data_IF_290023285905
#
_entry.id   IF_290023285905
#
_cell.length_a   1.000
_cell.length_b   1.000
_cell.length_c   1.000
_cell.angle_alpha   90.00
_cell.angle_beta   90.00
_cell.angle_gamma   90.00
#
_symmetry.space_group_name_H-M   'P 1'
#
loop_
_entity.id
_entity.type
_entity.pdbx_description
1 polymer ?
#
# COMPACT_ATOMS: atom_id res chain seq x y z
N UNK A 1 -1.13 -38.09 -1.41
CA UNK A 1 -1.66 -36.89 -2.12
C UNK A 1 0.12 -36.51 -2.49
N UNK A 2 0.36 -36.06 -3.89
CA UNK A 2 1.52 -35.63 -4.54
C UNK A 2 2.44 -34.62 -3.99
N UNK A 3 3.76 -35.11 -4.19
CA UNK A 3 4.95 -34.39 -4.16
C UNK A 3 5.39 -33.24 -4.95
N UNK A 4 4.96 -31.42 -4.66
CA UNK A 4 5.54 -30.57 -5.90
C UNK A 4 6.66 -30.49 -6.17
N UNK A 5 7.16 -30.89 -7.37
CA UNK A 5 8.71 -30.35 -7.76
C UNK A 5 8.19 -28.46 -8.61
N UNK A 6 8.16 -27.52 -7.79
CA UNK A 6 8.28 -26.97 -8.52
C UNK A 6 9.52 -26.47 -9.91
N UNK A 7 9.36 -26.17 -10.92
CA UNK A 7 10.52 -26.08 -11.98
C UNK A 7 10.22 -24.32 -12.71
N UNK A 8 11.21 -23.60 -12.23
CA UNK A 8 11.56 -22.15 -12.87
C UNK A 8 10.70 -21.32 -12.32
N UNK A 9 11.47 -20.53 -11.26
CA UNK A 9 10.96 -19.05 -11.06
C UNK A 9 11.32 -18.44 -12.28
N UNK A 10 10.50 -17.76 -13.29
CA UNK A 10 11.06 -16.95 -14.27
C UNK A 10 10.21 -15.27 -12.97
N UNK A 11 10.94 -14.58 -12.55
CA UNK A 11 10.15 -13.45 -11.84
C UNK A 11 10.53 -12.36 -12.62
N UNK A 12 9.52 -11.99 -13.50
CA UNK A 12 8.98 -10.84 -14.34
C UNK A 12 8.05 -10.10 -13.51
N UNK A 13 8.53 -8.87 -13.17
CA UNK A 13 8.03 -7.75 -12.32
C UNK A 13 6.53 -7.39 -13.79
N UNK A 14 5.62 -7.56 -13.72
CA UNK A 14 4.58 -6.99 -14.63
C UNK A 14 4.14 -5.93 -13.67
N UNK A 15 3.44 -4.76 -14.19
CA UNK A 15 3.23 -3.52 -13.80
C UNK A 15 2.36 -3.51 -12.54
N UNK A 16 2.66 -2.99 -11.65
CA UNK A 16 2.02 -2.66 -10.09
C UNK A 16 0.90 -1.70 -10.27
N UNK A 17 -0.72 -1.72 -9.67
CA UNK A 17 -1.55 -0.65 -9.69
C UNK A 17 -1.39 0.29 -7.97
N UNK A 18 -0.02 0.13 -7.61
CA UNK A 18 0.84 1.39 -7.19
C UNK A 18 1.17 2.68 -8.15
N UNK A 19 1.29 3.60 -7.54
CA UNK A 19 1.50 4.74 -8.04
C UNK A 19 2.98 4.39 -8.81
N UNK A 20 2.60 4.52 -9.74
CA UNK A 20 4.34 4.04 -10.39
C UNK A 20 4.70 5.89 -10.35
N UNK A 21 5.67 5.96 -10.61
CA UNK A 21 6.73 7.07 -11.05
C UNK A 21 5.97 7.36 -12.31
N UNK A 22 5.94 6.65 -13.51
CA UNK A 22 5.53 7.06 -14.68
C UNK A 22 3.83 7.41 -14.65
N UNK A 23 3.19 6.72 -14.02
CA UNK A 23 1.81 7.34 -13.56
C UNK A 23 1.74 8.61 -12.80
N UNK A 24 2.75 8.82 -12.21
CA UNK A 24 3.05 10.56 -11.59
C UNK A 24 3.35 11.31 -12.45
N UNK A 25 3.92 11.08 -13.37
CA UNK A 25 4.46 12.09 -14.41
C UNK A 25 3.41 12.14 -15.40
N UNK A 26 2.77 11.41 -15.96
CA UNK A 26 1.62 11.35 -16.49
C UNK A 26 0.25 11.71 -16.03
N UNK A 27 0.71 12.03 -14.84
CA UNK A 27 -1.24 12.73 -14.36
C UNK A 27 -0.16 13.98 -14.35
N UNK A 28 1.13 14.37 -13.60
CA UNK A 28 1.72 15.62 -14.49
C UNK A 28 1.31 16.64 -15.79
N UNK A 29 1.69 15.27 -16.59
CA UNK A 29 1.44 16.01 -18.07
C UNK A 29 -0.03 16.43 -18.71
N UNK A 30 -0.79 15.23 -17.88
CA UNK A 30 -2.56 15.46 -18.59
C UNK A 30 -2.67 17.25 -17.89
N UNK A 31 -2.09 17.79 -16.78
CA UNK A 31 -2.54 18.99 -16.31
C UNK A 31 -2.04 20.27 -16.56
N UNK A 32 -0.56 19.84 -17.14
CA UNK A 32 0.41 20.59 -18.12
C UNK A 32 0.18 20.51 -19.43
N UNK A 33 -0.27 19.39 -20.50
CA UNK A 33 -0.68 19.88 -21.53
C UNK A 33 -2.43 19.98 -21.54
N UNK A 34 -2.54 20.01 -21.01
CA UNK A 34 -4.16 20.12 -20.54
C UNK A 34 -4.91 21.45 -21.65
N UNK A 35 -5.03 21.59 -22.84
CA UNK A 35 -5.65 22.25 -23.85
C UNK A 35 -7.72 22.80 -23.03
N UNK A 36 -7.62 24.06 -23.43
CA UNK A 36 -8.87 24.35 -23.23
C UNK A 36 -9.51 26.06 -23.69
N UNK A 37 -10.51 26.13 -23.90
CA UNK A 37 -10.23 27.83 -24.47
C UNK A 37 -11.16 28.49 -23.24
N UNK A 38 -10.98 29.73 -23.04
CA UNK A 38 -11.16 30.55 -21.99
C UNK A 38 -12.46 31.53 -22.55
N UNK A 39 -13.47 31.01 -22.32
CA UNK A 39 -14.85 31.54 -22.51
C UNK A 39 -15.63 32.81 -21.86
N UNK A 40 -15.02 32.84 -20.80
CA UNK A 40 -15.52 33.66 -19.65
C UNK A 40 -14.96 35.22 -20.33
N UNK A 41 -15.98 36.55 -20.06
CA UNK A 41 -15.65 37.32 -20.57
C UNK A 41 -15.22 38.37 -19.34
N UNK A 42 -13.90 38.91 -19.66
CA UNK A 42 -13.53 40.02 -18.60
C UNK A 42 -13.14 41.34 -18.81
N UNK A 43 -14.18 42.41 -19.24
CA UNK A 43 -13.46 43.97 -19.48
C UNK A 43 -12.56 44.58 -18.62
N UNK A 44 -11.88 43.93 -17.05
CA UNK A 44 -11.54 44.71 -16.52
C UNK A 44 -10.01 44.29 -16.94
N UNK A 45 -9.37 45.92 -17.63
CA UNK A 45 -8.08 46.01 -18.21
C UNK A 45 -7.48 46.23 -16.41
N UNK A 46 -6.21 45.16 -16.84
CA UNK A 46 -5.33 45.16 -15.57
C UNK A 46 -4.89 43.87 -15.00
N UNK A 47 -5.56 42.60 -15.12
CA UNK A 47 -5.51 41.30 -14.45
C UNK A 47 -5.45 40.26 -15.38
N UNK A 48 -5.36 40.17 -16.60
CA UNK A 48 -6.16 39.10 -17.39
C UNK A 48 -4.67 38.47 -17.66
N UNK A 49 -4.29 37.07 -16.92
CA UNK A 49 -3.37 36.38 -17.89
C UNK A 49 -4.20 35.66 -19.02
N UNK A 50 -5.69 35.20 -19.02
CA UNK A 50 -6.22 34.40 -19.44
C UNK A 50 -7.32 35.40 -20.59
N UNK A 51 -7.94 34.96 -21.34
CA UNK A 51 -8.32 36.30 -22.58
C UNK A 51 -10.15 35.58 -23.18
N UNK A 52 -11.05 35.72 -23.06
CA UNK A 52 -12.07 35.28 -23.50
C UNK A 52 -11.96 35.18 -24.93
N UNK A 53 -12.49 33.57 -25.62
CA UNK A 53 -12.13 33.37 -27.04
C UNK A 53 -10.65 32.73 -27.49
N UNK A 54 -9.41 33.24 -26.42
CA UNK A 54 -8.39 32.19 -26.30
C UNK A 54 -8.20 30.87 -26.03
N UNK A 55 -6.93 30.19 -26.72
CA UNK A 55 -6.98 29.02 -26.47
C UNK A 55 -5.76 28.69 -25.03
N UNK A 56 -5.11 27.77 -24.33
CA UNK A 56 -4.55 27.85 -23.33
C UNK A 56 -3.79 26.50 -23.31
N UNK A 57 -2.84 26.04 -22.92
CA UNK A 57 -2.23 24.89 -22.74
C UNK A 57 -1.97 25.33 -21.10
N UNK A 58 -2.15 23.58 -20.58
CA UNK A 58 -1.63 23.87 -18.96
C UNK A 58 -3.05 24.37 -18.18
N UNK A 59 -3.43 23.57 -16.73
CA UNK A 59 -4.57 23.83 -15.97
C UNK A 59 -4.12 25.76 -15.17
N UNK A 60 -5.22 26.41 -15.15
CA UNK A 60 -5.14 27.52 -14.48
C UNK A 60 -4.84 27.49 -13.14
N UNK A 61 -3.93 28.44 -12.47
CA UNK A 61 -3.35 28.41 -11.43
C UNK A 61 -4.40 28.88 -10.13
N UNK A 62 -5.00 28.49 -9.40
CA UNK A 62 -6.01 29.17 -8.44
C UNK A 62 -4.81 28.88 -6.80
N UNK A 63 -4.85 30.33 -6.38
CA UNK A 63 -4.60 29.93 -5.01
C UNK A 63 -5.37 29.36 -4.02
N UNK A 64 -4.82 28.34 -3.63
CA UNK A 64 -5.86 27.43 -2.69
C UNK A 64 -7.05 26.43 -3.14
N UNK A 65 -6.57 26.48 -4.88
CA UNK A 65 -7.58 25.81 -5.57
C UNK A 65 -6.87 24.07 -5.37
N UNK A 66 -7.69 22.93 -5.94
CA UNK A 66 -8.12 21.77 -5.92
C UNK A 66 -8.59 20.85 -6.91
N UNK A 67 -8.64 21.84 -8.13
CA UNK A 67 -9.52 21.15 -9.07
C UNK A 67 -9.07 19.67 -9.59
N UNK A 68 -10.08 18.73 -10.06
CA UNK A 68 -9.79 17.97 -10.81
C UNK A 68 -9.41 18.14 -12.16
N UNK A 69 -8.78 18.13 -13.30
CA UNK A 69 -8.60 18.69 -14.34
C UNK A 69 -9.91 18.09 -15.58
N UNK A 70 -10.85 17.33 -14.95
CA UNK A 70 -12.08 17.09 -15.69
C UNK A 70 -13.32 18.11 -14.93
N UNK A 71 -12.98 18.31 -13.83
CA UNK A 71 -13.71 19.37 -12.96
C UNK A 71 -13.62 20.41 -13.41
N UNK A 72 -11.82 21.22 -13.69
CA UNK A 72 -11.32 22.39 -14.12
C UNK A 72 -12.16 22.82 -15.59
N UNK A 73 -12.30 21.93 -16.66
CA UNK A 73 -12.97 22.02 -18.13
C UNK A 73 -13.86 22.12 -17.66
N UNK A 74 -14.78 20.94 -16.93
CA UNK A 74 -16.58 21.36 -16.61
C UNK A 74 -16.72 22.70 -16.59
N UNK A 75 -15.67 23.43 -15.16
CA UNK A 75 -16.03 24.67 -14.95
C UNK A 75 -15.63 26.28 -15.64
N UNK A 76 -14.66 25.68 -16.76
CA UNK A 76 -14.32 26.77 -17.76
C UNK A 76 -15.09 26.94 -18.89
N UNK A 77 -15.41 25.86 -19.53
CA UNK A 77 -15.62 25.36 -20.71
C UNK A 77 -17.27 24.89 -20.57
N UNK A 78 -17.79 24.26 -19.68
CA UNK A 78 -19.26 24.37 -19.39
C UNK A 78 -20.02 25.61 -19.01
N UNK A 79 -19.72 25.50 -17.72
CA UNK A 79 -20.28 26.43 -16.79
C UNK A 79 -19.84 28.04 -17.05
N UNK A 80 -18.77 28.58 -17.63
CA UNK A 80 -17.84 29.26 -18.36
C UNK A 80 -17.31 30.32 -16.90
N UNK A 81 -17.01 30.15 -15.46
CA UNK A 81 -16.83 30.33 -14.42
C UNK A 81 -15.45 30.84 -15.05
N UNK A 82 -14.78 32.08 -13.93
CA UNK A 82 -13.38 32.62 -13.87
C UNK A 82 -12.11 31.52 -13.85
N UNK A 83 -11.04 31.23 -14.59
CA UNK A 83 -9.76 30.95 -14.29
C UNK A 83 -9.67 31.69 -13.25
N UNK A 84 -8.40 30.84 -12.23
CA UNK A 84 -7.92 31.82 -11.22
C UNK A 84 -8.69 32.04 -9.57
N UNK A 85 -10.13 32.15 -10.30
CA UNK A 85 -11.11 32.90 -9.24
C UNK A 85 -12.05 31.41 -8.36
N UNK A 86 -12.11 30.99 -10.04
CA UNK A 86 -13.52 29.84 -9.54
C UNK A 86 -13.23 28.72 -9.95
N UNK A 87 -11.94 28.49 -11.41
CA UNK A 87 -11.34 27.37 -11.26
C UNK A 87 -9.82 26.89 -11.01
N UNK A 88 -9.60 25.88 -10.56
CA UNK A 88 -7.97 25.88 -11.19
C UNK A 88 -7.62 25.23 -9.81
N UNK A 89 -5.92 24.88 -9.82
CA UNK A 89 -5.00 24.14 -8.56
C UNK A 89 -3.77 25.36 -8.28
N UNK A 90 -3.80 24.97 -7.06
CA UNK A 90 -2.44 25.84 -6.84
C UNK A 90 -1.30 24.75 -6.69
N UNK A 91 -0.30 24.53 -6.47
CA UNK A 91 1.22 24.11 -6.44
C UNK A 91 1.41 22.80 -5.80
N UNK A 92 0.81 22.93 -4.27
CA UNK A 92 -0.06 21.89 -3.42
C UNK A 92 -0.62 20.86 -3.81
N UNK A 93 -1.82 21.15 -3.83
CA UNK A 93 -3.09 20.50 -4.84
C UNK A 93 -2.60 19.79 -5.59
N UNK A 94 -2.03 20.35 -7.27
CA UNK A 94 -1.53 20.04 -8.22
C UNK A 94 -0.81 18.63 -7.43
N UNK A 95 0.97 18.82 -6.84
CA UNK A 95 1.44 18.03 -6.31
C UNK A 95 0.95 16.58 -6.15
N UNK A 96 -0.39 17.06 -4.93
CA UNK A 96 -1.35 15.88 -4.22
C UNK A 96 -2.09 15.44 -5.47
N UNK A 97 -2.56 16.13 -6.53
CA UNK A 97 -2.94 15.07 -7.34
C UNK A 97 -2.21 13.72 -8.09
N UNK A 98 -0.85 14.74 -8.35
CA UNK A 98 0.10 14.05 -9.54
C UNK A 98 0.41 12.56 -8.38
N UNK A 99 0.66 12.76 -6.99
CA UNK A 99 0.40 11.34 -6.40
C UNK A 99 -0.58 10.85 -5.84
N UNK A 100 -1.45 11.27 -6.18
CA UNK A 100 -3.05 10.49 -6.28
C UNK A 100 -3.43 10.24 -4.44
N UNK A 101 -2.50 11.65 -3.94
CA UNK A 101 -3.07 11.76 -1.95
C UNK A 101 -4.26 12.33 -2.15
N UNK A 102 -4.93 12.63 -0.97
CA UNK A 102 -5.23 13.79 -0.90
C UNK A 102 -4.78 14.72 -0.71
N UNK A 103 -6.12 15.68 -0.32
CA UNK A 103 -5.00 17.64 -0.65
C UNK A 103 -4.13 17.34 0.52
N UNK A 104 -3.01 18.01 0.55
CA UNK A 104 -2.13 18.61 0.80
C UNK A 104 -1.78 20.08 0.87
N UNK A 105 -0.93 20.83 1.44
CA UNK A 105 -0.38 21.86 1.66
C UNK A 105 1.04 21.80 1.36
N UNK A 106 1.61 22.74 1.20
CA UNK A 106 3.37 22.80 1.68
C UNK A 106 3.74 22.45 2.85
N UNK A 107 3.03 23.23 3.86
CA UNK A 107 3.24 22.98 5.39
C UNK A 107 3.24 21.17 6.08
N UNK A 108 2.43 20.74 4.84
CA UNK A 108 1.85 19.17 5.40
C UNK A 108 2.55 17.77 4.03
N UNK A 109 3.19 18.27 2.95
CA UNK A 109 3.40 17.58 2.38
C UNK A 109 5.31 16.66 2.94
N UNK A 110 5.77 17.27 4.02
CA UNK A 110 6.65 16.63 4.64
C UNK A 110 6.02 15.73 5.70
N UNK A 111 4.52 15.92 5.86
CA UNK A 111 4.46 15.02 6.86
C UNK A 111 4.30 13.35 6.01
N UNK A 112 3.96 13.46 4.98
CA UNK A 112 3.59 12.56 3.78
C UNK A 112 4.89 11.86 2.96
N UNK A 113 5.86 12.55 3.00
CA UNK A 113 7.19 12.58 2.47
C UNK A 113 8.46 12.64 3.50
N UNK A 114 9.81 11.69 2.99
CA UNK A 114 10.69 12.19 3.69
C UNK A 114 11.76 12.78 2.80
N UNK A 115 12.70 13.66 3.27
CA UNK A 115 13.53 14.66 2.86
C UNK A 115 14.81 13.38 2.59
N UNK A 116 15.52 13.80 1.01
CA UNK A 116 16.33 13.35 0.44
C UNK A 116 17.65 14.17 0.20
N UNK A 117 18.73 13.51 -0.33
CA UNK A 117 20.00 14.55 -0.89
C UNK A 117 19.11 14.68 -2.10
N UNK A 118 19.88 15.92 -3.21
CA UNK A 118 19.76 15.60 -4.48
C UNK A 118 20.77 14.95 -5.83
N UNK A 119 20.98 14.36 -5.01
CA UNK A 119 21.96 13.19 -6.03
C UNK A 119 21.28 11.60 -5.66
N UNK A 120 19.72 11.58 -4.70
CA UNK A 120 18.96 10.39 -4.78
C UNK A 120 17.75 10.95 -5.57
N UNK A 121 17.14 12.12 -5.49
CA UNK A 121 16.43 12.90 -6.90
C UNK A 121 16.19 11.45 -7.57
N UNK A 122 14.79 11.06 -7.90
CA UNK A 122 14.07 10.74 -8.78
C UNK A 122 13.13 11.29 -9.47
N UNK A 123 12.37 10.62 -10.73
CA UNK A 123 11.41 11.85 -11.33
C UNK A 123 10.07 10.61 -10.20
N UNK A 124 9.39 12.02 -10.53
CA UNK A 124 8.02 11.58 -9.46
C UNK A 124 8.47 12.79 -7.97
N UNK A 125 9.29 13.04 -7.71
CA UNK A 125 10.09 13.65 -6.35
C UNK A 125 9.74 14.99 -6.18
N UNK A 126 9.94 15.70 -5.19
CA UNK A 126 9.64 17.11 -5.35
C UNK A 126 10.58 17.93 -4.96
N UNK A 127 10.46 18.95 -5.07
CA UNK A 127 11.25 20.02 -4.46
C UNK A 127 10.52 21.16 -3.74
N UNK A 128 10.55 21.51 -2.59
CA UNK A 128 10.17 22.28 -1.56
C UNK A 128 10.41 22.95 -1.19
N UNK A 129 10.27 24.24 -1.33
CA UNK A 129 10.44 25.54 -0.55
C UNK A 129 9.53 25.69 0.80
N UNK A 130 9.54 25.42 2.07
CA UNK A 130 8.38 25.01 3.22
C UNK A 130 7.16 26.33 2.97
N UNK A 131 6.35 25.96 3.65
CA UNK A 131 5.20 27.52 3.42
C UNK A 131 5.15 27.89 2.33
N UNK A 132 5.63 27.80 1.17
CA UNK A 132 6.18 29.38 0.21
C UNK A 132 5.47 28.36 -1.22
N UNK A 133 6.45 27.27 -1.60
CA UNK A 133 6.08 26.63 -3.40
C UNK A 133 6.76 24.93 -3.30
N UNK A 134 5.96 24.14 -3.69
CA UNK A 134 6.62 22.67 -3.95
C UNK A 134 6.55 22.49 -5.83
N UNK A 135 7.33 21.93 -6.06
CA UNK A 135 7.40 21.43 -8.07
C UNK A 135 7.58 20.13 -7.97
N UNK A 136 7.43 19.46 -9.00
CA UNK A 136 7.41 17.78 -9.23
C UNK A 136 8.23 17.78 -10.22
N UNK A 137 9.27 17.21 -9.62
CA UNK A 137 10.43 16.29 -10.73
C UNK A 137 9.98 15.33 -11.72
N UNK A 138 10.58 16.00 -12.91
CA UNK A 138 10.55 15.04 -14.06
C UNK A 138 11.98 14.22 -14.16
N UNK A 139 12.77 15.37 -13.99
CA UNK A 139 14.66 14.66 -14.35
C UNK A 139 15.27 16.18 -13.92
N UNK A 140 16.69 15.44 -13.21
CA UNK A 140 17.66 16.34 -12.69
C UNK A 140 18.65 15.81 -13.27
N UNK A 141 20.20 16.46 -13.71
CA UNK A 141 21.19 16.47 -13.50
C UNK A 141 22.03 17.53 -12.72
N UNK A 142 22.83 16.50 -11.82
CA UNK A 142 23.84 17.47 -10.92
C UNK A 142 23.99 18.92 -11.33
N UNK A 143 24.79 18.62 -12.84
CA UNK A 143 25.60 19.65 -13.15
C UNK A 143 24.51 20.38 -14.35
N UNK A 144 23.51 19.69 -14.98
CA UNK A 144 22.28 20.10 -15.98
C UNK A 144 21.32 20.78 -15.21
N UNK A 145 20.06 20.83 -16.35
CA UNK A 145 19.07 21.28 -16.15
C UNK A 145 18.47 20.19 -15.10
N UNK A 146 17.24 20.95 -14.31
CA UNK A 146 16.10 20.21 -13.66
C UNK A 146 14.97 20.50 -14.19
N UNK A 147 14.30 19.77 -14.68
CA UNK A 147 13.38 19.37 -15.88
C UNK A 147 11.73 19.00 -14.45
N UNK A 148 10.96 20.32 -14.45
CA UNK A 148 9.70 19.82 -13.34
C UNK A 148 8.63 20.29 -13.47
N UNK A 149 7.51 19.53 -13.59
CA UNK A 149 6.23 20.14 -13.52
C UNK A 149 5.50 21.34 -12.07
N UNK A 150 5.71 22.27 -12.71
CA UNK A 150 4.85 23.54 -11.94
C UNK A 150 3.67 24.54 -11.63
N UNK A 151 2.65 23.87 -10.91
CA UNK A 151 1.30 25.19 -10.68
C UNK A 151 1.86 26.43 -10.22
N UNK A 152 1.95 27.08 -11.17
CA UNK A 152 2.94 28.54 -10.80
C UNK A 152 1.46 29.88 -11.09
N UNK A 153 2.07 30.59 -9.79
CA UNK A 153 0.97 32.00 -10.11
C UNK A 153 1.76 32.84 -10.93
N UNK A 154 1.53 34.42 -10.84
CA UNK A 154 2.13 35.38 -11.43
C UNK A 154 1.43 35.73 -12.59
N UNK A 155 2.46 36.16 -13.58
CA UNK A 155 2.26 36.26 -14.81
C UNK A 155 1.81 34.99 -15.89
N UNK A 156 2.68 33.28 -15.38
CA UNK A 156 2.20 32.25 -16.20
C UNK A 156 0.90 32.02 -16.05
N UNK A 157 0.40 31.78 -14.17
CA UNK A 157 -1.13 31.54 -13.95
C UNK A 157 -1.22 30.36 -14.52
N UNK A 158 -0.67 29.42 -14.23
CA UNK A 158 -1.03 27.86 -14.96
C UNK A 158 -0.14 26.61 -14.79
N UNK A 159 -0.31 25.68 -14.75
CA UNK A 159 0.66 24.34 -14.85
C UNK A 159 1.18 24.58 -16.21
N UNK A 160 2.57 24.13 -15.80
CA UNK A 160 3.91 24.56 -16.83
C UNK A 160 4.86 23.31 -16.86
N UNK A 161 5.63 22.80 -17.87
CA UNK A 161 6.74 21.68 -17.83
C UNK A 161 7.48 22.68 -18.36
N UNK A 162 8.83 22.78 -17.51
CA UNK A 162 9.95 23.53 -17.78
C UNK A 162 11.72 22.83 -17.62
N UNK A 163 11.93 23.09 -18.38
CA UNK A 163 13.44 23.18 -17.86
C UNK A 163 14.22 24.17 -17.51
N UNK A 164 15.18 24.34 -16.44
CA UNK A 164 15.63 25.42 -15.56
C UNK A 164 17.01 24.93 -14.79
N UNK A 165 17.30 26.16 -14.55
CA UNK A 165 18.83 25.90 -13.68
C UNK A 165 18.49 25.73 -12.12
N UNK A 166 19.68 25.11 -11.53
CA UNK A 166 19.64 24.35 -10.12
C UNK A 166 19.02 25.90 -9.18
N UNK A 167 19.70 27.13 -9.93
CA UNK A 167 19.85 28.66 -9.14
C UNK A 167 18.69 28.96 -8.69
N UNK A 168 17.13 28.76 -9.46
CA UNK A 168 15.82 28.58 -9.31
C UNK A 168 15.71 27.92 -7.92
N UNK A 169 16.15 27.15 -7.87
CA UNK A 169 15.79 26.12 -6.41
C UNK A 169 16.52 25.87 -5.61
N UNK A 170 17.19 26.98 -5.21
CA UNK A 170 18.56 27.17 -3.96
C UNK A 170 18.12 26.80 -2.60
N UNK A 171 16.74 26.93 -2.55
CA UNK A 171 16.28 27.38 -1.07
C UNK A 171 14.97 26.30 -1.40
N UNK A 172 15.21 24.93 -2.24
CA UNK A 172 14.01 24.40 -1.57
C UNK A 172 14.93 23.04 -1.38
N UNK A 173 14.02 21.78 -0.51
CA UNK A 173 14.45 21.30 -0.77
C UNK A 173 14.03 19.87 -0.95
N UNK A 174 14.60 18.65 -1.51
CA UNK A 174 14.03 17.63 -2.06
C UNK A 174 13.57 16.67 -1.36
N UNK A 175 11.83 15.89 -1.36
CA UNK A 175 11.42 14.87 -0.37
C UNK A 175 10.89 13.71 -1.85
N UNK A 176 11.18 12.59 -1.17
CA UNK A 176 10.33 11.81 -1.89
C UNK A 176 9.18 11.38 -0.80
N UNK A 177 7.84 11.33 -1.89
CA UNK A 177 6.91 10.62 -1.13
C UNK A 177 7.17 9.64 -0.37
N UNK A 178 6.60 9.24 0.80
CA UNK A 178 6.55 8.08 1.55
C UNK A 178 6.19 6.69 1.17
N UNK A 179 7.14 5.75 1.15
CA UNK A 179 6.27 4.33 0.37
C UNK A 179 6.28 3.15 1.35
N UNK A 180 5.07 2.72 1.39
CA UNK A 180 5.08 1.13 1.84
C UNK A 180 5.21 0.14 -0.05
N UNK A 181 5.58 -0.98 0.34
CA UNK A 181 5.82 -1.90 -1.59
C UNK A 181 6.17 -3.34 -0.62
N UNK A 182 6.25 -4.19 -2.04
CA UNK A 182 6.57 -5.27 -1.50
C UNK A 182 8.06 -5.31 -2.04
N UNK A 183 8.47 -6.07 -1.47
CA UNK A 183 10.19 -6.79 -2.36
C UNK A 183 10.15 -7.84 -3.01
N UNK A 184 9.84 -7.70 -4.57
CA UNK A 184 9.66 -8.65 -5.40
C UNK A 184 11.35 -10.30 -5.45
N UNK A 185 12.12 -9.11 -5.24
CA UNK A 185 13.17 -9.66 -5.15
C UNK A 185 13.51 -10.31 -3.73
N UNK A 186 12.69 -10.45 -2.70
CA UNK A 186 12.87 -11.57 -1.59
C UNK A 186 11.31 -11.99 -1.71
N UNK A 187 10.59 -11.74 -2.95
CA UNK A 187 9.35 -13.16 -2.70
C UNK A 187 9.86 -14.69 -3.47
N UNK A 188 9.38 -15.79 -2.41
CA UNK A 188 9.75 -16.94 -2.61
C UNK A 188 8.51 -17.66 -2.73
N UNK A 189 8.71 -18.81 -3.50
CA UNK A 189 7.06 -20.03 -3.28
C UNK A 189 7.93 -21.09 -3.02
N UNK A 190 7.17 -21.70 -1.78
CA UNK A 190 7.85 -22.65 -1.71
C UNK A 190 6.63 -23.96 -1.47
N UNK A 191 6.88 -25.24 -1.23
CA UNK A 191 5.89 -26.52 -0.79
C UNK A 191 5.84 -26.80 0.51
N UNK A 192 5.12 -27.58 0.73
CA UNK A 192 4.93 -27.82 2.20
C UNK A 192 3.72 -28.76 2.34
N UNK A 193 4.14 -29.80 2.42
CA UNK A 193 2.23 -30.60 2.81
C UNK A 193 1.32 -30.91 1.90
N UNK A 194 1.47 -29.96 0.23
CA UNK A 194 0.43 -30.16 -0.62
C UNK A 194 -0.27 -28.35 -0.48
N UNK A 195 0.62 -27.49 0.08
CA UNK A 195 0.18 -26.26 0.22
C UNK A 195 1.37 -25.59 -0.38
N UNK A 196 0.75 -24.35 -1.45
CA UNK A 196 1.55 -23.19 -1.89
C UNK A 196 1.85 -22.28 -0.80
N UNK A 197 3.55 -21.88 -0.59
CA UNK A 197 3.44 -21.23 0.38
C UNK A 197 4.17 -20.05 -0.28
N UNK A 198 3.73 -18.25 0.22
CA UNK A 198 4.25 -17.64 -0.93
C UNK A 198 4.88 -16.71 0.64
N UNK A 199 6.55 -16.70 0.65
CA UNK A 199 7.43 -15.34 1.48
C UNK A 199 7.28 -14.58 1.06
N UNK A 200 6.65 -13.49 1.49
CA UNK A 200 6.83 -11.72 1.27
C UNK A 200 7.61 -10.97 2.24
N UNK A 201 8.41 -9.77 1.72
CA UNK A 201 8.40 -8.63 2.76
C UNK A 201 7.72 -7.66 2.42
N UNK A 202 7.55 -6.76 3.22
CA UNK A 202 6.76 -5.51 3.21
C UNK A 202 7.79 -4.94 3.87
N UNK A 203 7.85 -3.71 3.27
CA UNK A 203 8.89 -2.48 4.04
C UNK A 203 8.27 -1.05 3.82
N UNK A 204 8.73 -0.05 4.34
CA UNK A 204 8.31 1.23 5.03
C UNK A 204 9.25 2.35 5.17
N UNK A 205 9.73 3.23 4.28
CA UNK A 205 10.37 3.96 4.52
C UNK A 205 10.13 5.54 5.23
N UNK A 206 8.94 5.82 5.77
CA UNK A 206 7.89 6.52 6.49
C UNK A 206 8.75 6.31 7.63
N UNK A 207 9.04 7.54 8.39
CA UNK A 207 9.22 7.77 9.84
C UNK A 207 8.33 7.39 10.94
N UNK A 208 6.77 6.91 10.41
CA UNK A 208 6.03 6.36 11.48
C UNK A 208 5.50 4.79 11.19
N UNK A 209 5.27 3.82 11.93
CA UNK A 209 4.42 2.98 11.88
C UNK A 209 3.39 3.40 10.94
N UNK A 210 3.23 1.93 10.17
CA UNK A 210 2.11 1.49 9.10
C UNK A 210 1.43 0.39 9.03
N UNK A 211 0.11 0.27 8.97
CA UNK A 211 -0.93 -1.17 9.04
C UNK A 211 -1.26 -1.38 7.72
N UNK A 212 -1.10 -2.18 7.17
CA UNK A 212 -1.57 -2.85 5.66
C UNK A 212 -1.94 -4.22 5.80
N UNK A 213 -2.80 -4.58 5.03
CA UNK A 213 -3.54 -6.05 4.60
C UNK A 213 -2.77 -6.52 3.77
N UNK A 214 -1.47 -7.68 3.54
CA UNK A 214 -1.18 -8.42 2.77
C UNK A 214 -1.94 -9.62 2.18
N UNK A 215 -2.53 -9.79 1.20
CA UNK A 215 -3.17 -10.18 0.47
C UNK A 215 -2.97 -11.46 -0.78
N UNK A 216 -3.33 -12.32 -0.64
CA UNK A 216 -2.65 -12.87 -1.85
C UNK A 216 -3.90 -13.48 -2.55
N UNK A 217 -3.79 -13.27 -3.95
CA UNK A 217 -4.52 -14.39 -4.61
C UNK A 217 -4.10 -14.68 -6.13
N UNK A 218 -5.03 -15.80 -6.29
CA UNK A 218 -4.44 -16.22 -8.05
C UNK A 218 -5.25 -16.07 -9.12
N UNK A 219 -4.99 -15.74 -9.99
CA UNK A 219 -5.61 -15.66 -11.32
C UNK A 219 -7.35 -17.06 -11.79
N UNK A 220 -6.75 -17.88 -11.25
CA UNK A 220 -8.00 -19.02 -11.81
C UNK A 220 -8.81 -18.85 -10.73
N UNK A 221 -8.92 -18.12 -9.54
CA UNK A 221 -9.80 -17.91 -8.31
C UNK A 221 -11.16 -16.77 -9.14
N UNK A 222 -12.45 -17.40 -8.68
CA UNK A 222 -13.51 -16.14 -9.49
C UNK A 222 -13.42 -14.76 -8.68
N UNK A 223 -14.21 -14.06 -8.88
CA UNK A 223 -14.06 -12.28 -9.34
C UNK A 223 -13.24 -11.21 -7.79
N UNK A 224 -13.94 -12.14 -6.80
CA UNK A 224 -13.72 -11.89 -5.04
C UNK A 224 -12.39 -12.59 -4.51
N UNK A 225 -11.04 -13.06 -5.44
CA UNK A 225 -10.33 -14.50 -5.58
C UNK A 225 -9.00 -14.35 -4.41
N UNK A 226 -9.56 -14.06 -3.47
CA UNK A 226 -8.48 -13.61 -1.90
C UNK A 226 -8.43 -15.17 -1.72
N UNK A 227 -6.99 -15.36 -1.84
CA UNK A 227 -6.58 -17.18 -1.31
C UNK A 227 -6.55 -16.85 0.40
N UNK A 228 -5.86 -15.74 0.83
CA UNK A 228 -4.81 -15.99 2.25
C UNK A 228 -4.87 -14.43 1.93
N UNK A 229 -5.33 -13.97 3.44
CA UNK A 229 -4.98 -12.55 4.08
C UNK A 229 -4.18 -12.29 5.67
N UNK A 230 -3.26 -11.58 5.70
CA UNK A 230 -2.71 -11.28 6.83
C UNK A 230 -2.13 -9.93 7.21
N UNK A 231 -2.95 -9.46 8.37
CA UNK A 231 -2.50 -8.23 8.82
C UNK A 231 -0.81 -7.91 8.86
N UNK A 232 -0.55 -6.90 8.55
CA UNK A 232 1.35 -6.68 8.59
C UNK A 232 1.48 -5.16 9.28
N UNK A 233 1.68 -5.01 10.34
CA UNK A 233 2.29 -3.64 10.54
C UNK A 233 3.39 -3.65 10.27
N UNK A 234 4.08 -2.39 9.54
CA UNK A 234 5.47 -1.92 9.19
C UNK A 234 5.68 -0.87 10.47
N UNK A 235 7.47 -1.13 10.45
CA UNK A 235 8.19 -0.03 11.90
C UNK A 235 8.79 0.85 10.67
N UNK A 236 8.87 1.81 11.00
CA UNK A 236 9.89 2.81 10.71
C UNK A 236 11.42 2.75 10.50
N UNK A 237 11.73 2.11 9.18
CA UNK A 237 13.52 1.50 8.80
C UNK A 237 13.52 0.40 9.64
N UNK A 238 12.36 -0.58 9.71
CA UNK A 238 12.49 -1.93 10.23
C UNK A 238 11.66 -3.10 8.54
N UNK A 239 12.25 -3.69 7.93
CA UNK A 239 11.32 -4.93 7.35
C UNK A 239 10.55 -5.36 8.05
N UNK A 240 8.82 -5.46 8.07
CA UNK A 240 7.79 -6.31 8.27
C UNK A 240 9.20 -7.57 8.52
N UNK A 241 8.81 -8.29 8.99
CA UNK A 241 9.20 -9.94 9.76
C UNK A 241 8.65 -10.49 8.11
N UNK A 242 9.56 -11.62 7.73
CA UNK A 242 8.75 -12.53 7.14
C UNK A 242 7.46 -13.06 7.25
N UNK A 243 6.56 -12.48 5.77
CA UNK A 243 5.21 -13.09 5.79
C UNK A 243 4.82 -14.24 5.10
N UNK A 244 3.99 -15.20 5.67
CA UNK A 244 4.25 -16.51 5.06
C UNK A 244 2.37 -16.82 4.54
N UNK A 245 1.89 -16.67 3.23
CA UNK A 245 0.55 -16.64 2.43
C UNK A 245 0.92 -18.00 2.40
N UNK A 246 -0.49 -18.47 2.31
CA UNK A 246 -0.44 -20.26 2.20
C UNK A 246 -2.15 -20.63 0.82
N UNK A 247 -1.93 -20.53 -0.39
CA UNK A 247 -2.76 -21.51 -1.25
C UNK A 247 -2.99 -23.00 -0.95
N UNK A 248 -3.80 -23.26 -0.55
CA UNK A 248 -4.09 -24.76 0.13
C UNK A 248 -5.29 -25.26 -1.32
N UNK A 249 -4.93 -26.12 -1.64
CA UNK A 249 -5.36 -26.87 -2.79
C UNK A 249 -5.31 -26.30 -3.72
N UNK A 250 -4.11 -25.74 -4.39
CA UNK A 250 -3.88 -24.84 -5.58
C UNK A 250 -3.74 -26.22 -6.99
N UNK A 251 -4.59 -26.33 -7.90
CA UNK A 251 -4.46 -26.80 -8.96
C UNK A 251 -3.56 -27.16 -10.03
N UNK A 252 -3.07 -28.10 -10.52
CA UNK A 252 -2.07 -28.43 -11.21
C UNK A 252 -2.43 -27.48 -12.45
N UNK A 253 -1.33 -26.77 -13.14
CA UNK A 253 -1.43 -25.29 -14.36
C UNK A 253 -0.36 -24.44 -14.14
N UNK A 254 -0.18 -23.93 -15.12
CA UNK A 254 0.17 -22.37 -14.86
C UNK A 254 -0.35 -21.69 -14.13
N UNK A 255 0.04 -20.75 -13.36
CA UNK A 255 -1.18 -19.67 -12.08
C UNK A 255 0.22 -18.20 -12.03
N UNK A 256 -0.58 -17.33 -11.80
CA UNK A 256 -0.41 -16.01 -11.51
C UNK A 256 -1.03 -15.90 -10.23
N UNK A 257 0.20 -16.05 -9.33
CA UNK A 257 -0.13 -15.39 -7.72
C UNK A 257 0.16 -13.76 -7.62
N UNK A 258 -0.65 -13.19 -7.28
CA UNK A 258 -0.94 -11.89 -7.01
C UNK A 258 -0.91 -11.50 -5.59
N UNK A 259 0.34 -10.92 -5.29
CA UNK A 259 0.58 -11.08 -3.73
C UNK A 259 0.13 -9.03 -3.54
N UNK A 260 -0.96 -8.62 -2.83
CA UNK A 260 -1.22 -7.30 -2.60
C UNK A 260 -1.32 -6.44 -1.56
N UNK A 261 -0.92 -5.53 -1.34
CA UNK A 261 -0.80 -4.75 0.04
C UNK A 261 -2.43 -4.10 -0.51
N UNK A 262 -3.60 -3.82 0.61
CA UNK A 262 -4.46 -3.72 1.09
C UNK A 262 -5.01 -2.99 2.32
N UNK A 263 -6.02 -2.28 2.68
CA UNK A 263 -6.14 -1.82 3.98
C UNK A 263 -4.80 -0.88 4.49
N UNK A 264 -4.12 -0.47 3.29
CA UNK A 264 -2.99 0.39 4.27
C UNK A 264 -3.77 1.66 4.78
N UNK A 265 -3.84 1.38 6.15
CA UNK A 265 -4.52 2.80 7.24
C UNK A 265 -2.80 3.44 7.20
N UNK A 266 -3.02 5.08 6.82
CA UNK A 266 -2.16 5.58 7.40
C UNK A 266 -3.23 6.41 8.25
N UNK A 267 -2.10 7.10 9.55
CA UNK A 267 -2.81 8.49 9.30
C UNK A 267 -2.24 9.61 8.45
N UNK A 268 -3.32 8.98 6.79
CA UNK A 268 -2.51 9.72 6.15
C UNK A 268 -0.97 9.56 5.13
N UNK A 269 -1.44 8.62 4.23
CA UNK A 269 -0.42 8.56 3.26
C UNK A 269 -0.15 7.17 2.45
N UNK A 270 -0.46 7.34 0.90
CA UNK A 270 -0.49 5.76 0.33
C UNK A 270 0.93 5.43 -0.29
N UNK A 271 1.10 4.68 -1.17
CA UNK A 271 1.92 3.70 -1.17
C UNK A 271 2.53 3.05 -2.88
N UNK A 272 3.73 2.71 -2.71
CA UNK A 272 4.72 2.64 -4.21
C UNK A 272 4.83 0.90 -4.35
N UNK A 273 4.65 0.25 -4.95
CA UNK A 273 4.43 -1.56 -5.12
C UNK A 273 3.35 -1.86 -4.41
N UNK A 274 2.31 -1.75 -4.29
CA UNK A 274 1.62 -2.53 -3.18
C UNK A 274 1.40 -3.95 -3.64
N UNK A 275 1.63 -4.16 -5.09
CA UNK A 275 1.56 -5.47 -6.08
C UNK A 275 2.55 -6.62 -6.22
N UNK A 276 2.46 -7.39 -6.34
CA UNK A 276 3.50 -8.36 -7.07
C UNK A 276 2.77 -9.57 -7.75
N UNK A 277 3.35 -9.61 -8.96
CA UNK A 277 3.00 -10.82 -9.45
C UNK A 277 4.10 -11.74 -9.72
N UNK A 278 3.52 -13.30 -9.31
CA UNK A 278 4.54 -14.44 -9.72
C UNK A 278 4.26 -15.18 -10.40
N UNK A 279 4.34 -15.48 -11.20
CA UNK A 279 4.41 -16.78 -12.86
C UNK A 279 4.86 -17.84 -11.23
N UNK A 280 3.58 -19.11 -11.58
CA UNK A 280 4.33 -20.08 -11.14
C UNK A 280 3.35 -21.05 -11.83
N UNK A 281 4.40 -22.67 -11.74
CA UNK A 281 3.79 -23.61 -12.88
C UNK A 281 3.81 -24.93 -11.34
N UNK A 282 2.24 -25.28 -11.34
CA UNK A 282 2.22 -26.10 -9.77
C UNK A 282 1.47 -27.72 -10.85
N UNK A 283 3.04 -28.73 -10.54
CA UNK A 283 2.68 -29.82 -11.10
C UNK A 283 2.27 -30.74 -9.63
N UNK A 284 1.34 -31.09 -9.50
CA UNK A 284 1.35 -32.61 -8.79
C UNK A 284 2.16 -34.00 -9.23
N UNK A 285 3.07 -34.75 -8.49
CA UNK A 285 3.28 -35.61 -8.69
C UNK A 285 3.00 -37.15 -7.94
N UNK A 286 2.18 -37.82 -7.78
CA UNK A 286 1.79 -38.97 -7.36
C UNK A 286 3.22 -39.65 -6.95
N UNK A 287 3.76 -39.20 -5.23
CA UNK A 287 4.73 -39.76 -5.15
C UNK A 287 4.24 -41.06 -4.01
N UNK A 288 5.10 -42.50 -4.25
CA UNK A 288 5.26 -43.62 -3.34
C UNK A 288 5.79 -43.18 -2.11
N UNK A 289 5.13 -42.97 -1.10
CA UNK A 289 6.30 -42.64 0.11
C UNK A 289 5.98 -41.00 0.50
N UNK A 290 4.89 -40.74 0.94
CA UNK A 290 4.32 -39.44 1.49
C UNK A 290 4.76 -38.71 2.80
N UNK A 291 5.10 -37.75 3.17
CA UNK A 291 5.54 -37.27 4.21
C UNK A 291 3.78 -37.61 4.99
N UNK A 292 4.06 -38.56 5.89
CA UNK A 292 2.98 -38.44 7.17
C UNK A 292 2.05 -37.44 7.09
N UNK A 293 0.85 -37.88 7.18
CA UNK A 293 0.04 -36.96 7.87
C UNK A 293 -0.10 -36.76 9.12
N UNK A 294 0.11 -35.10 9.67
CA UNK A 294 0.08 -35.37 11.22
C UNK A 294 -0.91 -36.30 11.88
N UNK A 295 -0.57 -36.80 12.53
CA UNK A 295 -0.98 -38.08 13.16
C UNK A 295 -1.95 -37.11 14.69
N UNK A 296 -1.51 -36.36 14.92
CA UNK A 296 -2.54 -35.47 15.88
C UNK A 296 -3.07 -33.65 15.82
N UNK A 297 -3.85 -33.41 16.96
CA UNK A 297 -3.70 -32.22 16.98
C UNK A 297 -3.19 -31.39 17.96
N UNK A 298 -2.71 -30.48 17.35
CA UNK A 298 -1.55 -29.73 18.21
C UNK A 298 -2.14 -28.07 18.38
N UNK A 299 -1.49 -27.44 19.29
CA UNK A 299 -1.73 -25.87 19.54
C UNK A 299 -0.09 -25.51 19.92
N UNK A 300 0.05 -24.87 18.83
CA UNK A 300 1.81 -24.70 19.13
C UNK A 300 1.79 -23.57 20.13
N UNK A 301 3.05 -23.47 21.19
CA UNK A 301 3.34 -22.28 22.17
C UNK A 301 3.13 -21.21 21.60
N UNK A 302 2.63 -19.94 22.06
CA UNK A 302 2.32 -18.56 20.87
C UNK A 302 3.69 -17.64 21.25
N UNK A 303 3.91 -17.16 20.40
CA UNK A 303 5.04 -16.54 20.16
C UNK A 303 5.11 -15.28 19.72
N UNK A 304 5.50 -14.06 20.03
CA UNK A 304 7.14 -14.03 21.24
C UNK A 304 5.54 -14.11 22.46
N UNK A 305 6.21 -14.75 23.81
CA UNK A 305 5.26 -14.78 24.88
C UNK A 305 6.57 -14.94 25.83
N UNK A 306 6.40 -13.93 27.12
CA UNK A 306 5.68 -12.55 26.90
C UNK A 306 5.56 -12.26 25.56
N UNK A 307 4.43 -10.99 25.02
CA UNK A 307 3.85 -10.37 24.58
C UNK A 307 3.91 -9.13 24.83
N UNK A 308 3.99 -8.00 23.95
CA UNK A 308 3.61 -6.31 24.51
C UNK A 308 2.71 -5.60 23.98
N UNK A 309 2.15 -6.41 22.23
CA UNK A 309 0.96 -5.67 21.88
C UNK A 309 0.40 -7.16 21.13
N UNK A 310 1.14 -7.28 20.60
CA UNK A 310 0.47 -9.03 19.84
C UNK A 310 1.48 -9.77 19.64
N UNK A 311 0.81 -11.19 19.73
CA UNK A 311 1.12 -12.43 19.43
C UNK A 311 0.55 -13.59 18.31
N UNK A 312 1.49 -14.71 18.11
CA UNK A 312 0.95 -14.94 16.57
C UNK A 312 0.63 -16.88 18.12
N UNK A 313 -0.40 -17.27 16.96
CA UNK A 313 -1.38 -18.69 17.75
C UNK A 313 -1.37 -19.43 16.37
N UNK A 314 -0.75 -20.57 16.22
CA UNK A 314 -0.43 -21.74 15.39
C UNK A 314 -1.38 -22.78 16.06
N UNK A 315 -1.74 -23.53 14.98
CA UNK A 315 -2.66 -24.49 15.65
C UNK A 315 -2.51 -26.01 14.42
N UNK A 316 -2.67 -26.96 14.63
CA UNK A 316 -2.31 -28.14 13.31
C UNK A 316 -3.98 -29.38 13.47
N UNK A 317 -4.39 -29.19 12.51
CA UNK A 317 -5.52 -30.69 12.76
C UNK A 317 -5.09 -31.18 11.57
N UNK A 318 -5.02 -32.65 12.17
CA UNK A 318 -4.93 -33.76 10.84
C UNK A 318 -5.92 -34.02 9.62
N UNK A 319 -7.53 -33.34 10.09
CA UNK A 319 -8.51 -33.62 9.51
C UNK A 319 -9.33 -32.42 9.18
N UNK A 320 -9.98 -32.11 8.43
CA UNK A 320 -11.03 -30.61 7.90
C UNK A 320 -11.85 -30.90 9.00
N UNK A 321 -11.90 -30.35 9.99
CA UNK A 321 -13.26 -29.77 11.07
C UNK A 321 -13.37 -28.70 11.42
N UNK A 322 -14.25 -28.68 12.30
CA UNK A 322 -15.18 -27.42 12.74
C UNK A 322 -14.35 -27.19 14.35
N UNK A 323 -13.16 -25.67 14.18
CA UNK A 323 -12.86 -25.13 15.10
C UNK A 323 -13.43 -23.88 15.95
N UNK A 324 -12.47 -23.84 17.00
CA UNK A 324 -12.83 -22.84 17.96
C UNK A 324 -11.70 -22.51 18.41
N UNK A 325 -10.98 -21.45 17.95
CA UNK A 325 -9.89 -20.50 18.59
C UNK A 325 -10.23 -19.42 19.72
N UNK A 326 -10.12 -19.49 21.02
CA UNK A 326 -10.28 -18.63 21.85
C UNK A 326 -9.29 -18.19 22.84
N UNK A 327 -9.41 -17.12 23.09
CA UNK A 327 -8.16 -16.29 23.78
C UNK A 327 -9.43 -15.71 25.72
N UNK A 328 -9.11 -16.70 26.45
CA UNK A 328 -9.97 -16.27 28.08
C UNK A 328 -8.47 -16.01 29.02
N UNK A 329 -9.52 -14.54 29.72
CA UNK A 329 -8.49 -14.48 31.00
C UNK A 329 -8.75 -15.35 32.23
N UNK A 330 -7.77 -14.89 33.53
CA UNK A 330 -7.58 -16.32 34.43
C UNK A 330 -9.13 -16.81 35.46
N UNK A 331 -10.02 -15.35 34.80
CA UNK A 331 -11.15 -15.57 35.27
C UNK A 331 -12.49 -16.79 34.67
N UNK A 332 -11.91 -17.30 33.42
CA UNK A 332 -12.44 -17.66 32.17
C UNK A 332 -13.69 -16.90 31.92
N UNK A 333 -13.45 -15.53 31.49
CA UNK A 333 -14.22 -15.11 30.73
C UNK A 333 -13.65 -14.51 29.47
N UNK A 334 -14.63 -14.90 28.29
CA UNK A 334 -13.77 -15.02 26.71
C UNK A 334 -13.49 -13.45 26.83
N UNK A 335 -11.62 -13.26 26.33
CA UNK A 335 -11.58 -11.76 26.02
C UNK A 335 -11.90 -12.36 24.64
N UNK A 336 -11.46 -12.76 23.70
CA UNK A 336 -11.58 -12.43 22.23
C UNK A 336 -11.98 -14.26 21.38
N UNK A 337 -12.67 -13.81 20.67
CA UNK A 337 -12.59 -15.05 19.71
C UNK A 337 -11.99 -14.89 18.41
N UNK A 338 -10.64 -15.84 17.93
CA UNK A 338 -9.24 -15.50 16.82
C UNK A 338 -10.20 -15.37 15.79
N UNK A 339 -10.70 -17.06 15.96
CA UNK A 339 -10.90 -17.90 14.90
C UNK A 339 -12.14 -18.89 15.05
N UNK A 340 -13.09 -18.96 14.08
CA UNK A 340 -14.22 -20.15 14.24
C UNK A 340 -14.90 -20.33 13.02
N UNK A 341 -15.26 -21.26 12.80
CA UNK A 341 -15.86 -22.47 11.77
C UNK A 341 -14.79 -22.85 11.61
N UNK A 342 -15.35 -23.67 10.14
CA UNK A 342 -14.80 -24.97 9.67
C UNK A 342 -13.05 -24.58 8.71
N UNK A 343 -12.39 -24.94 9.32
CA UNK A 343 -11.05 -25.40 8.92
C UNK A 343 -10.28 -26.58 8.12
N UNK A 344 -9.97 -26.43 6.55
CA UNK A 344 -9.26 -27.93 6.35
C UNK A 344 -8.27 -28.29 6.79
N UNK A 345 -7.81 -29.71 6.44
CA UNK A 345 -6.54 -30.14 7.36
C UNK A 345 -5.06 -29.44 7.18
N UNK A 346 -4.23 -29.42 8.10
CA UNK A 346 -2.80 -28.45 7.95
C UNK A 346 -2.58 -27.77 9.15
N UNK A 347 -1.71 -26.56 8.75
CA UNK A 347 -1.70 -25.66 10.00
C UNK A 347 -1.94 -24.36 9.60
N UNK A 348 -2.79 -24.11 10.72
CA UNK A 348 -3.29 -22.56 10.86
C UNK A 348 -2.68 -21.70 11.54
N UNK A 349 -2.38 -20.25 11.24
CA UNK A 349 -1.46 -19.20 11.93
C UNK A 349 -2.64 -17.69 12.17
N UNK A 350 -2.77 -17.35 13.52
CA UNK A 350 -3.42 -16.06 13.59
C UNK A 350 -2.49 -14.92 14.19
N UNK A 351 -2.81 -14.30 14.26
CA UNK A 351 -2.26 -13.02 15.08
C UNK A 351 -3.65 -12.59 15.95
N UNK A 352 -3.61 -12.49 17.02
CA UNK A 352 -3.90 -11.79 18.55
C UNK A 352 -3.26 -10.37 18.50
N UNK A 353 -3.75 -9.39 18.62
CA UNK A 353 -3.05 -8.05 18.78
C UNK A 353 -3.34 -7.59 20.67
N UNK A 354 -3.96 -8.62 21.12
CA UNK A 354 -4.71 -7.62 22.73
C UNK A 354 -5.34 -6.88 23.18
N UNK A 355 -6.27 -7.08 22.11
CA UNK A 355 -7.84 -5.92 21.80
C UNK A 355 -8.63 -7.60 22.28
N UNK A 356 -9.68 -7.00 23.02
CA UNK A 356 -11.17 -8.05 23.55
C UNK A 356 -12.08 -7.96 22.40
N UNK A 357 -13.10 -8.37 22.28
CA UNK A 357 -14.40 -8.18 21.43
C UNK A 357 -14.55 -7.10 21.10
N UNK A 358 -14.79 -5.96 21.95
CA UNK A 358 -15.05 -4.85 21.88
C UNK A 358 -13.78 -3.69 21.85
N UNK A 359 -13.35 -4.31 20.84
CA UNK A 359 -11.81 -3.56 20.70
C UNK A 359 -11.31 -2.49 21.26
N UNK A 360 -11.05 -3.24 23.03
CA UNK A 360 -10.30 -2.85 24.13
C UNK A 360 -9.59 -2.77 24.39
N UNK A 361 -8.08 -2.54 24.87
CA UNK A 361 -7.03 -3.08 25.18
C UNK A 361 -7.00 -3.70 26.18
N UNK A 362 -6.69 -4.84 26.33
CA UNK A 362 -6.54 -6.12 27.36
C UNK A 362 -5.49 -5.91 28.28
N UNK A 363 -5.87 -5.79 29.54
CA UNK A 363 -5.02 -5.56 30.78
C UNK A 363 -3.38 -6.29 30.73
N UNK A 364 -2.41 -5.95 30.98
CA UNK A 364 -1.30 -6.67 31.23
C UNK A 364 -1.86 -7.96 31.93
N UNK A 365 -1.34 -9.07 31.69
CA UNK A 365 -1.85 -10.25 32.80
C UNK A 365 -1.39 -11.78 32.29
N UNK A 366 -1.85 -12.74 32.51
CA UNK A 366 -1.72 -14.39 32.01
C UNK A 366 -3.13 -14.18 31.31
N UNK A 367 -3.70 -15.28 30.03
CA UNK A 367 -4.64 -15.71 29.24
C UNK A 367 -4.42 -16.78 29.14
N UNK A 368 -5.37 -17.52 28.37
CA UNK A 368 -5.44 -18.88 28.36
C UNK A 368 -5.82 -18.45 26.89
N UNK A 369 -5.02 -19.26 26.08
CA UNK A 369 -5.65 -19.21 24.40
C UNK A 369 -5.82 -20.83 24.38
N UNK A 370 -7.10 -21.34 24.26
CA UNK A 370 -8.04 -22.69 24.04
C UNK A 370 -8.49 -22.55 22.28
N UNK A 371 -7.82 -24.28 21.51
CA UNK A 371 -8.03 -24.77 20.61
C UNK A 371 -8.94 -25.76 21.27
N UNK A 372 -10.46 -25.60 20.56
CA UNK A 372 -11.22 -27.10 20.70
C UNK A 372 -11.53 -27.06 18.88
N UNK A 373 -11.48 -28.15 18.86
CA UNK A 373 -12.08 -29.42 17.42
C UNK A 373 -13.17 -29.57 17.67
N UNK A 374 -14.64 -29.88 16.73
CA UNK A 374 -15.48 -30.65 17.11
C UNK A 374 -15.68 -32.05 17.11
N UNK A 375 -15.80 -32.74 18.09
CA UNK A 375 -15.48 -34.02 18.49
C UNK A 375 -14.22 -33.87 18.89
N UNK A 376 -13.35 -33.98 19.27
CA UNK A 376 -12.36 -33.78 19.82
C UNK A 376 -12.17 -33.10 21.20
N UNK A 377 -10.68 -33.07 21.50
CA UNK A 377 -10.45 -32.73 22.93
C UNK A 377 -10.17 -31.17 22.99
N UNK A 378 -10.21 -30.01 24.15
CA UNK A 378 -9.71 -28.76 23.76
C UNK A 378 -8.09 -28.77 24.12
N UNK A 379 -7.60 -27.96 23.93
CA UNK A 379 -5.92 -28.12 23.94
C UNK A 379 -5.93 -26.60 24.82
N UNK A 380 -4.88 -26.36 25.35
CA UNK A 380 -4.67 -25.04 26.28
C UNK A 380 -3.52 -24.68 26.09
N UNK A 381 -3.30 -23.05 25.65
CA UNK A 381 -1.62 -22.86 26.20
C UNK A 381 -2.08 -21.40 26.93
N UNK A 382 -0.76 -21.03 27.56
CA UNK A 382 -0.65 -19.92 28.42
C UNK A 382 -0.17 -18.77 28.11
N UNK A 383 -0.62 -18.03 27.85
CA UNK A 383 0.31 -16.31 26.96
C UNK A 383 0.36 -15.33 28.20
N UNK A 384 1.59 -14.72 28.01
CA UNK A 384 1.24 -13.51 29.24
C UNK A 384 1.88 -11.80 28.35
N UNK A 385 0.94 -11.40 28.40
CA UNK A 385 0.83 -10.24 27.83
C UNK A 385 1.37 -8.87 29.06
N UNK A 386 2.41 -7.96 28.61
CA UNK A 386 3.32 -7.23 29.31
C UNK A 386 2.83 -5.78 28.63
N UNK A 387 2.69 -5.06 29.14
CA UNK A 387 2.42 -3.86 28.66
C UNK A 387 3.03 -2.42 29.00
#
# INVERSE_FOLDING_TARGET
MGLLYMLSLCLFPLPCRGITRQAILDTARIYAELEWTCYNTFTSVGKGNFYAGQKYIGEAYKFGGNDHWKTFLYKVEVLKLQPREQAGIDCSAFVSRCWQVDRHVTATLPNISHLITQLKLKPGDILDKPNSHVVLVESASLAGPVVVFESVGGTIARVVHRATSWSRYQWYKPYTLFNVGLKPERVSVSDSAGVVRVRAYVWNDGGKPMSCRLVLYADTVSADGRITSIPVTTHPRCWSEEVLLEWPGASSGEHTLILRLEEVFPDESDTTDNEVRIPVSVTWVAGADGPGLPEEYSLFPPYPNPFNSSVVVRFRIPEAAEVSLKVYDLRGRTVRSIAQGYFPVGEHTFLWDGMDEERRKAASGIYLCTLKVRGKGLLVRRMALVR
#
